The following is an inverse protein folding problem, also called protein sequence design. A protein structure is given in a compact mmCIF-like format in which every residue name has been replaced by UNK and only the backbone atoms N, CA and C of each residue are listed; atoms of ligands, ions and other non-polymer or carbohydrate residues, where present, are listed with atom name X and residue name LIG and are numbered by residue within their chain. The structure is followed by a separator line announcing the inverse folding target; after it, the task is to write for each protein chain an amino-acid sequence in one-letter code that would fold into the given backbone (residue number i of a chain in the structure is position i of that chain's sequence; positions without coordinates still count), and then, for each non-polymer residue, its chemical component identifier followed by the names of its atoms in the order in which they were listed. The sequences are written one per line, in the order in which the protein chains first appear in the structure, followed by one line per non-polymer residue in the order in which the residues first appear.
data_IF_892539805577
#
_entry.id   IF_892539805577
#
_cell.length_a   1.000
_cell.length_b   1.000
_cell.length_c   1.000
_cell.angle_alpha   90.00
_cell.angle_beta   90.00
_cell.angle_gamma   90.00
#
_symmetry.space_group_name_H-M   'P 1'
#
loop_
_entity.id
_entity.type
_entity.pdbx_description
1 polymer ?
#
# COMPACT_ATOMS: atom_id res chain seq x y z
N UNK A 1 0.64 10.03 -16.72
CA UNK A 1 2.36 10.82 -16.21
C UNK A 1 2.72 10.59 -14.95
N UNK A 2 4.06 10.31 -14.19
CA UNK A 2 4.53 9.98 -13.54
C UNK A 2 3.71 11.26 -12.37
N UNK A 3 3.08 10.86 -11.37
CA UNK A 3 3.33 11.85 -9.77
C UNK A 3 4.12 11.99 -9.41
N UNK A 4 4.04 14.01 -9.21
CA UNK A 4 5.01 14.64 -8.56
C UNK A 4 5.76 13.91 -7.25
N UNK A 5 4.58 13.53 -6.50
CA UNK A 5 5.46 12.93 -5.50
C UNK A 5 5.52 11.25 -5.24
N UNK A 6 5.19 10.64 -6.61
CA UNK A 6 5.45 9.11 -6.68
C UNK A 6 6.33 8.26 -5.83
N UNK A 7 7.71 9.08 -5.75
CA UNK A 7 9.39 8.32 -4.78
C UNK A 7 8.63 8.44 -3.64
N UNK A 8 8.33 9.96 -2.71
CA UNK A 8 7.96 9.63 -1.31
C UNK A 8 6.73 8.49 -1.22
N UNK A 9 5.63 8.46 -2.06
CA UNK A 9 4.89 7.56 -1.71
C UNK A 9 5.49 6.56 -1.84
N UNK A 10 6.07 5.80 -2.81
CA UNK A 10 6.75 4.54 -2.59
C UNK A 10 7.67 4.26 -1.65
N UNK A 11 8.19 5.13 -1.00
CA UNK A 11 9.41 5.19 0.33
C UNK A 11 8.23 4.52 1.19
N UNK A 12 7.13 5.44 1.56
CA UNK A 12 6.14 4.92 2.95
C UNK A 12 5.95 3.85 3.12
N UNK A 13 5.41 3.11 1.45
CA UNK A 13 4.93 1.67 1.55
C UNK A 13 5.84 0.05 1.05
N UNK A 14 6.73 0.74 0.57
CA UNK A 14 8.18 -0.38 -0.08
C UNK A 14 9.05 -0.43 1.51
N UNK A 15 9.22 -1.48 1.56
CA UNK A 15 10.54 -1.94 2.97
C UNK A 15 12.06 -1.56 2.67
N UNK A 16 12.41 -0.76 3.42
CA UNK A 16 13.42 -0.13 3.50
C UNK A 16 14.92 -0.99 3.32
N UNK A 17 15.66 -0.52 2.43
CA UNK A 17 16.89 -1.10 1.95
C UNK A 17 17.74 -0.09 1.60
N UNK A 18 19.21 -0.06 1.71
CA UNK A 18 20.06 0.47 1.05
C UNK A 18 20.39 0.50 -0.51
N UNK A 19 20.79 0.86 -1.47
CA UNK A 19 21.07 0.68 -2.52
C UNK A 19 19.41 -0.11 -3.39
N UNK A 20 18.57 0.48 -3.55
CA UNK A 20 17.16 0.14 -3.90
C UNK A 20 17.25 0.33 -5.35
N UNK A 21 17.90 1.55 -5.59
CA UNK A 21 17.88 1.54 -7.15
C UNK A 21 17.00 2.49 -7.57
N UNK A 22 16.44 3.30 -6.75
CA UNK A 22 15.00 4.67 -6.80
C UNK A 22 14.96 5.64 -8.51
N UNK A 23 16.02 5.58 -8.84
CA UNK A 23 16.21 6.18 -10.14
C UNK A 23 16.11 5.34 -10.97
N UNK A 24 16.39 4.36 -11.33
CA UNK A 24 16.00 2.95 -12.28
C UNK A 24 14.83 2.85 -12.15
N UNK A 25 14.03 2.42 -10.79
CA UNK A 25 12.35 2.48 -10.61
C UNK A 25 11.74 3.62 -11.16
N UNK A 26 11.90 4.96 -11.31
CA UNK A 26 10.90 5.56 -11.78
C UNK A 26 11.59 5.80 -12.91
N UNK A 27 12.44 5.65 -14.27
CA UNK A 27 12.45 4.75 -15.18
C UNK A 27 11.38 3.87 -15.84
N UNK A 28 11.18 2.85 -15.01
CA UNK A 28 10.24 2.00 -15.30
C UNK A 28 9.18 2.16 -15.09
N UNK A 29 9.26 2.34 -14.03
CA UNK A 29 7.72 2.80 -12.99
C UNK A 29 6.54 4.05 -14.73
N UNK A 30 7.97 5.08 -14.77
CA UNK A 30 7.41 6.23 -15.73
C UNK A 30 7.00 5.17 -16.96
N UNK A 31 7.91 4.09 -17.43
CA UNK A 31 7.37 3.23 -18.75
C UNK A 31 6.33 2.37 -18.48
N UNK A 32 5.89 2.01 -17.63
CA UNK A 32 4.91 1.29 -16.97
C UNK A 32 3.57 2.23 -17.27
N UNK A 33 3.49 3.17 -16.53
CA UNK A 33 2.50 4.01 -17.05
C UNK A 33 1.92 4.60 -18.21
N UNK A 34 3.06 4.90 -18.67
CA UNK A 34 2.81 5.24 -20.35
C UNK A 34 2.05 3.74 -21.07
N UNK A 35 2.33 2.74 -20.82
CA UNK A 35 1.57 1.04 -21.23
C UNK A 35 0.41 1.35 -20.60
N UNK A 36 -0.01 1.91 -19.89
CA UNK A 36 -1.51 1.64 -19.29
C UNK A 36 -1.79 1.55 -17.65
N UNK A 37 -0.64 1.38 -16.97
CA UNK A 37 -0.42 0.52 -15.84
C UNK A 37 -0.91 1.55 -14.72
N UNK A 38 -1.63 1.42 -13.28
CA UNK A 38 -1.84 1.99 -12.60
C UNK A 38 -0.91 2.33 -11.43
N UNK A 39 -0.87 3.36 -11.21
CA UNK A 39 0.29 3.78 -10.09
C UNK A 39 -0.33 3.24 -8.67
N UNK A 40 -1.62 3.50 -8.53
CA UNK A 40 -2.15 2.50 -7.25
C UNK A 40 -2.21 1.43 -6.87
N UNK A 41 -2.59 0.67 -8.03
CA UNK A 41 -2.28 -1.03 -8.19
C UNK A 41 -0.72 -1.08 -7.74
N UNK A 42 0.53 -0.48 -8.01
CA UNK A 42 1.85 -0.30 -7.88
C UNK A 42 2.00 -0.36 -6.24
N UNK A 43 0.99 0.92 -5.64
CA UNK A 43 1.83 1.42 -4.24
C UNK A 43 0.58 0.02 -3.33
N UNK A 44 -0.49 -0.47 -3.92
CA UNK A 44 -0.75 -1.96 -3.14
C UNK A 44 0.04 -2.87 -3.10
N UNK A 45 0.01 -3.29 -4.52
CA UNK A 45 1.41 -4.11 -4.17
C UNK A 45 2.44 -4.02 -3.93
N UNK A 46 2.97 -2.79 -3.89
CA UNK A 46 4.11 -2.32 -2.57
C UNK A 46 3.99 -2.80 -1.08
N UNK A 47 2.83 -2.34 -0.50
CA UNK A 47 2.51 -2.20 0.33
C UNK A 47 1.88 -4.01 1.04
N UNK A 48 1.80 -4.76 0.44
CA UNK A 48 1.67 -6.25 0.41
C UNK A 48 2.64 -6.80 0.45
N UNK A 49 3.86 -6.58 -0.66
CA UNK A 49 4.94 -6.95 -0.86
C UNK A 49 5.68 -6.64 0.80
N UNK A 50 6.00 -5.08 1.01
CA UNK A 50 5.81 -4.62 2.58
C UNK A 50 5.76 -5.72 3.94
N UNK A 51 4.23 -6.15 4.17
CA UNK A 51 4.06 -6.84 5.00
C UNK A 51 4.32 -8.38 4.84
N UNK A 52 4.29 -9.18 3.64
CA UNK A 52 4.93 -10.16 3.36
C UNK A 52 6.20 -10.20 3.43
N UNK A 53 7.21 -9.23 3.20
CA UNK A 53 8.75 -9.52 4.07
C UNK A 53 8.80 -9.62 5.34
N UNK A 54 7.86 -8.14 6.05
CA UNK A 54 7.61 -8.74 7.67
C UNK A 54 7.31 -9.76 8.35
N UNK A 55 6.25 -10.43 7.63
CA UNK A 55 5.53 -12.10 8.25
C UNK A 55 7.11 -12.87 7.80
N UNK A 56 7.48 -12.71 6.78
CA UNK A 56 8.36 -14.34 5.82
C UNK A 56 9.78 -14.04 6.34
N UNK A 57 10.20 -12.68 6.62
CA UNK A 57 11.51 -12.45 6.87
C UNK A 57 12.40 -12.33 5.67
N UNK A 58 11.55 -12.89 4.33
CA UNK A 58 12.65 -12.78 3.28
C UNK A 58 13.12 -11.92 2.95
N UNK A 59 14.49 -12.02 2.09
CA UNK A 59 15.04 -11.13 1.28
C UNK A 59 14.45 -9.77 0.52
N UNK A 60 14.57 -9.02 0.52
CA UNK A 60 13.92 -7.24 0.47
C UNK A 60 14.79 -7.27 -1.08
N UNK A 61 13.71 -7.35 -2.08
CA UNK A 61 13.86 -7.41 -3.53
C UNK A 61 14.10 -5.60 -3.73
N UNK A 62 15.14 -5.80 -4.38
CA UNK A 62 15.46 -3.94 -5.17
C UNK A 62 14.29 -3.25 -5.61
N UNK A 63 13.68 -2.23 -5.72
CA UNK A 63 12.92 -1.48 -6.18
C UNK A 63 13.02 -1.58 -7.88
N UNK A 64 14.52 -0.91 -8.35
CA UNK A 64 14.45 -1.27 -9.25
C UNK A 64 14.12 -2.87 -10.30
N UNK A 65 14.36 -3.70 -9.59
CA UNK A 65 13.70 -5.10 -9.50
C UNK A 65 12.55 -5.45 -9.65
N UNK A 66 11.95 -4.93 -8.74
CA UNK A 66 10.78 -5.00 -8.29
C UNK A 66 9.39 -4.36 -9.33
N UNK A 67 10.19 -3.08 -9.56
CA UNK A 67 9.12 -2.26 -10.50
C UNK A 67 9.78 -2.64 -11.49
N UNK A 68 10.64 -3.67 -12.01
CA UNK A 68 11.17 -3.72 -13.10
C UNK A 68 10.36 -4.10 -14.64
N UNK A 69 11.19 -5.11 -15.63
CA UNK A 69 10.14 -5.45 -16.68
C UNK A 69 9.28 -7.06 -16.19
N UNK A 70 10.04 -7.07 -15.20
CA UNK A 70 9.34 -8.43 -14.44
C UNK A 70 7.57 -8.11 -14.05
N UNK A 71 7.34 -6.85 -13.45
CA UNK A 71 5.93 -6.37 -12.64
C UNK A 71 5.54 -7.24 -11.53
N UNK A 72 6.50 -6.88 -10.84
CA UNK A 72 6.12 -8.01 -9.53
C UNK A 72 5.45 -7.56 -8.73
N UNK A 73 5.04 -6.06 -8.90
CA UNK A 73 3.67 -5.90 -7.83
C UNK A 73 2.46 -6.25 -8.47
N UNK A 74 2.71 -6.84 -9.24
CA UNK A 74 0.97 -7.14 -9.90
C UNK A 74 0.91 -8.91 -8.68
N UNK A 75 1.65 -9.71 -8.48
CA UNK A 75 1.98 -10.57 -7.34
C UNK A 75 0.96 -10.45 -6.63
N UNK A 76 1.25 -9.32 -6.00
CA UNK A 76 0.79 -8.30 -4.58
C UNK A 76 -0.55 -8.10 -4.60
N UNK A 77 -0.95 -7.94 -5.78
CA UNK A 77 -2.12 -6.72 -5.76
C UNK A 77 -3.21 -7.51 -5.41
N UNK A 78 -4.07 -8.94 -5.30
CA UNK A 78 -4.90 -9.20 -4.88
C UNK A 78 -4.93 -9.65 -3.36
N UNK A 79 -4.09 -9.25 -2.75
CA UNK A 79 -4.06 -9.86 -1.33
C UNK A 79 -5.38 -9.01 -0.50
N UNK A 80 -6.41 -9.76 -0.71
CA UNK A 80 -7.65 -9.39 0.16
C UNK A 80 -7.74 -8.68 2.01
N UNK A 81 -6.44 -9.97 2.24
CA UNK A 81 -6.23 -9.43 3.32
C UNK A 81 -5.69 -7.71 3.74
N UNK A 82 -5.91 -7.34 2.89
CA UNK A 82 -4.77 -5.70 3.01
C UNK A 82 -5.89 -4.57 3.24
N UNK A 83 -7.10 -4.96 3.06
CA UNK A 83 -8.28 -3.91 3.72
C UNK A 83 -7.98 -3.10 5.01
N UNK A 84 -6.93 -2.83 5.49
CA UNK A 84 -7.13 -1.87 6.80
C UNK A 84 -6.73 -1.00 5.93
N UNK A 85 -8.11 0.03 6.02
CA UNK A 85 -8.09 1.68 6.22
C UNK A 85 -6.99 3.01 6.38
N UNK A 86 -6.60 2.88 5.30
CA UNK A 86 -5.17 3.86 5.58
C UNK A 86 -6.42 4.99 5.26
N UNK A 87 -7.07 5.58 6.50
CA UNK A 87 -7.59 7.01 6.71
C UNK A 87 -6.37 7.90 5.87
N UNK A 88 -6.66 8.57 4.95
CA UNK A 88 -5.83 9.71 4.34
C UNK A 88 -5.80 11.19 5.12
N UNK A 89 -6.48 11.06 6.42
CA UNK A 89 -6.66 12.07 7.03
C UNK A 89 -5.35 12.74 8.22
N UNK A 90 -4.42 11.92 8.54
CA UNK A 90 -3.05 12.14 9.03
C UNK A 90 -2.19 13.32 8.88
N UNK A 91 -2.34 13.78 7.62
CA UNK A 91 -1.51 14.48 6.82
C UNK A 91 -1.67 16.01 7.05
N UNK A 92 -2.93 16.37 7.46
CA UNK A 92 -3.64 17.38 7.93
C UNK A 92 -3.13 17.91 9.24
N UNK A 93 -2.18 17.13 10.52
CA UNK A 93 -2.24 17.01 11.75
C UNK A 93 -1.06 18.33 11.60
N UNK A 94 -0.04 18.08 10.81
CA UNK A 94 1.45 18.74 10.86
C UNK A 94 1.40 20.24 10.53
N UNK A 95 0.83 20.56 10.50
CA UNK A 95 0.72 22.37 9.64
C UNK A 95 0.04 23.20 10.16
N UNK A 96 0.01 22.79 11.95
CA UNK A 96 0.08 23.86 12.82
C UNK A 96 -0.95 24.70 12.58
N UNK A 97 -1.89 24.54 12.21
CA UNK A 97 -2.91 26.15 11.66
C UNK A 97 -4.34 25.78 12.33
N UNK A 98 -4.57 26.61 13.48
CA UNK A 98 -5.91 27.32 13.92
C UNK A 98 -6.17 26.37 15.03
N UNK A 99 -6.06 26.87 16.19
CA UNK A 99 -7.12 26.60 17.12
C UNK A 99 -8.56 27.13 17.57
N UNK A 100 -9.08 26.25 18.11
CA UNK A 100 -10.41 27.23 18.32
C UNK A 100 -11.79 25.93 18.22
N UNK A 101 -12.12 25.57 19.53
CA UNK A 101 -13.33 25.51 20.09
C UNK A 101 -14.65 24.65 19.96
N UNK A 102 -14.79 23.45 20.12
CA UNK A 102 -15.84 22.57 19.93
C UNK A 102 -16.60 21.82 20.62
N UNK A 103 -16.78 21.05 21.54
CA UNK A 103 -17.53 20.29 22.30
C UNK A 103 -18.83 20.02 21.65
N UNK A 104 -18.97 18.18 21.53
CA UNK A 104 -20.38 17.88 21.42
C UNK A 104 -20.35 16.14 21.17
N UNK A 105 -20.88 15.50 22.11
CA UNK A 105 -20.70 14.49 22.42
C UNK A 105 -21.69 13.88 21.46
N UNK A 106 -21.79 12.84 20.69
CA UNK A 106 -22.28 11.57 20.23
C UNK A 106 -21.60 10.33 19.97
N UNK A 107 -22.42 9.38 20.73
CA UNK A 107 -21.60 7.70 20.42
C UNK A 107 -22.74 7.50 18.78
N UNK A 108 -21.96 6.52 18.00
CA UNK A 108 -22.34 5.71 16.89
C UNK A 108 -21.66 4.85 16.49
N UNK A 109 -20.86 3.88 17.47
CA UNK A 109 -20.00 2.47 17.27
C UNK A 109 -20.94 1.63 16.56
N UNK A 110 -21.03 2.02 15.31
CA UNK A 110 -21.74 0.62 14.84
C UNK A 110 -20.88 -0.76 14.31
N UNK A 111 -21.29 -1.54 15.14
CA UNK A 111 -20.41 -2.94 15.12
C UNK A 111 -20.82 -3.26 14.19
N UNK A 112 -20.50 -3.67 13.07
CA UNK A 112 -21.43 -4.91 11.88
C UNK A 112 -20.67 -5.71 12.32
N UNK A 113 -21.54 -7.03 12.85
CA UNK A 113 -20.87 -8.13 13.10
C UNK A 113 -21.17 -9.03 11.75
N UNK A 114 -20.07 -9.31 10.95
CA UNK A 114 -20.75 -10.28 10.27
C UNK A 114 -20.35 -11.84 10.55
N UNK A 115 -21.36 -12.34 10.51
CA UNK A 115 -21.40 -13.99 11.18
C UNK A 115 -20.87 -14.89 10.14
N UNK A 116 -19.61 -15.24 11.02
CA UNK A 116 -18.58 -16.23 10.32
C UNK A 116 -19.94 -17.44 9.84
N UNK A 117 -20.16 -17.80 8.42
CA UNK A 117 -20.85 -18.69 7.94
C UNK A 117 -19.59 -20.11 7.37
N UNK A 118 -19.38 -20.85 8.29
CA UNK A 118 -18.24 -22.26 8.18
C UNK A 118 -18.90 -22.91 7.49
N UNK A 119 -18.95 -23.50 6.13
CA UNK A 119 -19.37 -24.35 5.50
C UNK A 119 -18.18 -25.70 5.57
N UNK A 120 -17.83 -26.19 6.64
CA UNK A 120 -17.51 -27.55 6.71
C UNK A 120 -18.42 -28.11 5.88
N UNK A 121 -17.82 -29.57 4.81
CA UNK A 121 -18.23 -30.86 5.08
C UNK A 121 -17.57 -31.21 3.81
N UNK A 122 -16.42 -31.53 3.89
CA UNK A 122 -15.48 -33.15 4.04
C UNK A 122 -16.33 -34.25 3.12
N UNK A 123 -15.68 -34.81 2.40
CA UNK A 123 -15.01 -36.18 1.91
C UNK A 123 -16.06 -36.99 2.17
N UNK A 124 -16.89 -37.73 0.73
CA UNK A 124 -17.06 -38.71 0.47
C UNK A 124 -17.06 -39.21 -0.77
#
# INVERSE_FOLDING_TARGET
MLPIDWRQQLQKVYPKRKGQGWVNAGKQITKHLAAGEDFKVMLVGADNYRRHCAATGEYVRMAQTFFGPNMWWLEFQDDEDAVNEVTLDDTARECGLARGEGESDESLTGRISVAQTKRLHNIA
#
